data_IF_590017658745
#
_entry.id   IF_590017658745
#
_cell.length_a   1.000
_cell.length_b   1.000
_cell.length_c   1.000
_cell.angle_alpha   90.00
_cell.angle_beta   90.00
_cell.angle_gamma   90.00
#
_symmetry.space_group_name_H-M   'P 1'
#
loop_
_entity.id
_entity.type
_entity.pdbx_description
1 polymer ?
#
# COMPACT_ATOMS: atom_id res chain seq x y z
N UNK A 1 22.80 18.53 -4.71
CA UNK A 1 21.45 18.47 -4.53
C UNK A 1 21.00 17.67 -5.66
N UNK A 2 20.83 17.83 -7.23
CA UNK A 2 20.47 16.76 -7.74
C UNK A 2 21.17 15.40 -8.07
N UNK A 3 22.55 15.16 -8.03
CA UNK A 3 23.49 13.49 -7.46
C UNK A 3 22.53 12.96 -6.65
N UNK A 4 22.27 13.17 -5.11
CA UNK A 4 21.24 12.43 -4.46
C UNK A 4 19.88 12.34 -5.02
N UNK A 5 18.96 12.77 -5.68
CA UNK A 5 18.10 12.61 -6.29
C UNK A 5 18.44 11.23 -7.93
N UNK A 6 19.40 11.34 -8.24
CA UNK A 6 19.94 10.20 -8.92
C UNK A 6 19.97 8.83 -8.62
N UNK A 7 20.61 9.27 -7.43
CA UNK A 7 21.08 7.52 -6.58
C UNK A 7 19.14 7.20 -6.54
N UNK A 8 18.49 8.32 -5.22
CA UNK A 8 17.29 7.69 -5.32
C UNK A 8 16.57 7.20 -6.33
N UNK A 9 16.28 7.43 -7.59
CA UNK A 9 15.78 7.09 -8.63
C UNK A 9 16.31 5.93 -8.91
N UNK A 10 17.45 6.26 -9.28
CA UNK A 10 18.50 4.62 -9.73
C UNK A 10 17.92 2.97 -8.92
N UNK A 11 18.25 3.84 -7.28
CA UNK A 11 17.35 2.18 -6.65
C UNK A 11 16.22 1.70 -6.71
N UNK A 12 15.36 2.85 -6.86
CA UNK A 12 13.61 2.88 -7.06
C UNK A 12 13.48 1.91 -8.60
N UNK A 13 14.52 2.36 -9.15
CA UNK A 13 14.23 1.67 -11.13
C UNK A 13 15.06 0.17 -10.25
N UNK A 14 15.73 -0.11 -9.73
CA UNK A 14 17.06 -1.24 -9.45
C UNK A 14 15.30 -2.08 -7.93
N UNK A 15 14.55 -1.59 -7.86
CA UNK A 15 13.76 -2.23 -6.72
C UNK A 15 12.48 -3.21 -7.83
N UNK A 16 12.16 -2.61 -8.79
CA UNK A 16 11.18 -3.31 -9.90
C UNK A 16 11.68 -4.31 -10.64
N UNK A 17 12.82 -5.37 -9.49
CA UNK A 17 12.88 -6.74 -9.92
C UNK A 17 11.41 -7.53 -9.59
N UNK A 18 10.70 -8.77 -10.16
CA UNK A 18 10.09 -9.40 -9.52
C UNK A 18 10.24 -10.02 -8.15
N UNK A 19 9.34 -9.88 -7.39
CA UNK A 19 9.72 -10.23 -6.01
C UNK A 19 9.15 -11.34 -6.01
N UNK A 20 9.74 -12.30 -5.87
CA UNK A 20 10.25 -14.24 -5.76
C UNK A 20 10.23 -14.06 -4.25
N UNK A 21 8.18 -13.56 -3.29
CA UNK A 21 8.19 -14.21 -2.29
C UNK A 21 6.92 -14.61 -2.61
N UNK A 22 6.97 -16.11 -3.49
CA UNK A 22 6.14 -17.64 -3.20
C UNK A 22 6.17 -17.60 -1.71
N UNK A 23 5.41 -17.71 -0.64
CA UNK A 23 4.71 -18.02 0.43
C UNK A 23 4.04 -19.06 -0.08
N UNK A 24 4.16 -20.61 -0.19
CA UNK A 24 2.66 -21.33 -0.14
C UNK A 24 2.05 -21.03 1.20
N UNK A 25 0.63 -20.81 0.66
CA UNK A 25 -0.87 -20.66 1.00
C UNK A 25 -0.93 -21.79 1.47
N UNK A 26 -0.82 -22.60 1.20
CA UNK A 26 -1.67 -24.07 2.05
C UNK A 26 -0.63 -24.31 2.87
N UNK A 27 0.67 -24.17 3.52
CA UNK A 27 1.73 -25.08 4.20
C UNK A 27 1.46 -23.88 5.37
N UNK A 28 1.44 -22.77 5.61
CA UNK A 28 1.48 -21.79 6.84
C UNK A 28 -0.67 -21.13 7.13
N UNK A 29 -1.21 -21.68 7.75
CA UNK A 29 -2.23 -21.19 8.31
C UNK A 29 -2.65 -19.86 8.35
N UNK A 30 -3.64 -19.67 7.83
CA UNK A 30 -4.01 -18.62 6.84
C UNK A 30 -4.01 -17.22 7.90
N UNK A 31 -4.02 -17.24 8.92
CA UNK A 31 -3.63 -15.96 9.95
C UNK A 31 -2.31 -15.66 10.02
N UNK A 32 -1.28 -16.71 10.05
CA UNK A 32 -0.05 -16.65 10.39
C UNK A 32 0.51 -15.63 8.67
N UNK A 33 -0.45 -16.05 7.81
CA UNK A 33 0.05 -15.63 6.06
C UNK A 33 -0.11 -14.14 6.04
N UNK A 34 -1.80 -14.26 6.64
CA UNK A 34 -2.29 -12.81 6.69
C UNK A 34 -1.71 -11.71 7.60
N UNK A 35 -1.14 -12.11 8.33
CA UNK A 35 -0.36 -11.25 9.27
C UNK A 35 1.06 -10.86 8.77
N UNK A 36 1.98 -11.98 8.54
CA UNK A 36 3.29 -11.42 7.72
C UNK A 36 3.03 -11.00 6.49
N UNK A 37 1.86 -11.36 5.94
CA UNK A 37 1.30 -11.02 3.88
C UNK A 37 2.60 -8.98 4.07
N UNK A 38 1.82 -8.33 4.70
CA UNK A 38 2.03 -6.98 4.38
C UNK A 38 3.51 -6.73 4.49
N UNK A 39 4.13 -7.43 5.01
CA UNK A 39 5.62 -7.32 5.30
C UNK A 39 6.44 -7.97 4.47
N UNK A 40 6.13 -8.87 3.05
CA UNK A 40 6.92 -9.36 2.08
C UNK A 40 7.04 -8.09 0.93
N UNK A 41 5.93 -7.68 0.39
CA UNK A 41 5.77 -6.17 -0.19
C UNK A 41 6.53 -5.04 -0.27
N UNK A 42 7.75 -5.19 -0.79
CA UNK A 42 8.75 -3.54 -0.87
C UNK A 42 7.77 -2.31 -1.05
N UNK A 43 6.78 -3.16 -2.03
CA UNK A 43 5.89 -1.43 -2.47
C UNK A 43 4.97 -1.21 -1.30
N UNK A 44 4.35 -2.04 -0.76
CA UNK A 44 3.92 -1.94 0.84
C UNK A 44 4.50 -1.68 1.58
N UNK A 45 5.20 -1.71 2.01
CA UNK A 45 6.64 -1.17 2.90
C UNK A 45 6.43 0.33 2.80
N UNK A 46 6.97 0.51 1.29
CA UNK A 46 7.44 1.90 1.20
C UNK A 46 6.06 2.80 1.11
N UNK A 47 5.16 2.52 0.69
CA UNK A 47 3.67 3.33 0.63
C UNK A 47 3.37 3.01 2.08
N UNK A 48 3.29 2.60 2.97
CA UNK A 48 2.93 2.41 4.41
C UNK A 48 3.89 3.57 5.12
N UNK A 49 5.25 3.45 5.07
CA UNK A 49 6.17 4.28 5.17
C UNK A 49 5.74 5.85 4.60
N UNK A 50 5.60 5.79 4.02
CA UNK A 50 5.49 7.20 2.67
C UNK A 50 4.19 7.69 3.18
N UNK A 51 3.02 7.17 3.57
CA UNK A 51 1.70 7.54 4.20
C UNK A 51 1.90 7.96 5.76
N UNK A 52 2.78 7.17 6.65
CA UNK A 52 3.00 7.76 7.60
C UNK A 52 3.73 8.62 7.68
N UNK A 53 4.48 8.89 7.17
CA UNK A 53 5.85 9.78 7.08
C UNK A 53 4.76 11.69 6.62
N UNK A 54 4.25 11.27 5.58
CA UNK A 54 3.47 12.14 5.00
C UNK A 54 2.02 12.94 6.06
N UNK A 55 1.74 12.18 6.51
CA UNK A 55 0.67 11.70 7.36
C UNK A 55 1.08 12.93 9.18
N UNK A 56 2.45 12.67 9.14
CA UNK A 56 3.39 12.92 10.51
C UNK A 56 3.46 14.58 9.79
N UNK A 57 4.03 15.09 8.94
CA UNK A 57 4.13 15.94 8.14
C UNK A 57 2.85 16.98 7.42
N UNK A 58 1.66 16.33 7.26
CA UNK A 58 0.42 17.37 7.61
C UNK A 58 0.01 17.41 8.98
N UNK A 59 0.53 17.17 10.05
CA UNK A 59 0.64 17.18 11.65
C UNK A 59 -0.90 17.38 11.92
N UNK A 60 -1.18 17.82 13.55
CA UNK A 60 -2.33 17.43 13.54
C UNK A 60 -3.19 16.40 13.73
N UNK A 61 -4.69 16.88 13.34
CA UNK A 61 -5.36 15.24 13.27
C UNK A 61 -4.90 14.66 12.19
N UNK A 62 -4.35 15.01 11.19
CA UNK A 62 -3.93 14.20 9.71
C UNK A 62 -2.64 12.81 10.52
N UNK A 63 -2.12 13.30 11.57
CA UNK A 63 -1.40 11.67 11.54
C UNK A 63 -2.17 10.43 12.35
N UNK A 64 -3.28 10.81 12.25
CA UNK A 64 -4.05 9.73 12.58
C UNK A 64 -5.17 9.22 11.38
N UNK A 65 -5.64 10.13 11.19
CA UNK A 65 -6.94 10.20 10.50
C UNK A 65 -6.13 9.77 8.33
N UNK A 66 -5.18 10.41 8.26
CA UNK A 66 -4.64 9.71 6.83
C UNK A 66 -4.35 8.46 7.06
N UNK A 67 -3.56 7.66 7.97
CA UNK A 67 -3.32 6.01 7.88
C UNK A 67 -4.54 5.59 8.26
N UNK A 68 -5.40 6.14 9.32
CA UNK A 68 -7.13 5.34 9.46
C UNK A 68 -8.17 5.51 7.78
N UNK A 69 -7.82 6.58 7.33
CA UNK A 69 -8.61 6.31 5.86
C UNK A 69 -8.24 5.84 5.29
N UNK A 70 -6.67 5.13 4.80
CA UNK A 70 -5.88 4.36 4.02
C UNK A 70 -6.03 2.85 4.58
N UNK A 71 -5.85 2.38 5.88
CA UNK A 71 -6.52 1.28 6.36
C UNK A 71 -7.89 1.05 6.15
N UNK A 72 -8.64 1.86 6.35
CA UNK A 72 -10.29 1.56 6.15
C UNK A 72 -10.64 1.15 4.48
N UNK A 73 -10.41 2.37 3.62
CA UNK A 73 -9.83 2.25 2.26
C UNK A 73 -9.48 0.98 1.86
N UNK A 74 -8.59 0.40 2.29
CA UNK A 74 -7.51 -0.83 1.76
C UNK A 74 -8.72 -2.22 2.35
N UNK A 75 -9.77 -2.07 3.29
CA UNK A 75 -10.66 -2.95 4.07
C UNK A 75 -11.68 -3.17 2.81
N UNK A 76 -11.68 -2.00 1.96
CA UNK A 76 -12.96 -1.78 1.19
C UNK A 76 -12.48 -2.45 -0.67
N UNK A 77 -11.27 -2.34 -0.68
CA UNK A 77 -10.72 -2.71 -1.82
C UNK A 77 -10.29 -4.29 -1.83
N UNK A 78 -10.11 -4.81 -0.74
CA UNK A 78 -9.95 -5.89 -0.17
C UNK A 78 -11.61 -6.77 -0.52
N UNK A 79 -12.40 -6.45 -0.14
CA UNK A 79 -14.13 -6.36 -0.25
C UNK A 79 -14.68 -6.70 -1.10
N UNK A 80 -13.91 -5.96 -2.52
CA UNK A 80 -14.10 -5.51 -3.90
C UNK A 80 -13.40 -6.49 -4.79
N UNK A 81 -12.47 -7.05 -4.04
CA UNK A 81 -11.54 -8.54 -4.72
C UNK A 81 -12.44 -9.90 -4.14
N UNK A 82 -12.98 -9.53 -3.08
CA UNK A 82 -13.29 -11.24 -2.85
C UNK A 82 -14.59 -11.25 -3.54
N UNK A 83 -15.74 -10.09 -3.94
CA UNK A 83 -16.85 -10.24 -4.67
C UNK A 83 -16.53 -10.27 -6.36
N UNK A 84 -15.57 -10.70 -6.35
CA UNK A 84 -15.12 -10.82 -7.71
C UNK A 84 -15.27 -9.73 -8.97
N UNK A 85 -15.52 -8.31 -8.27
CA UNK A 85 -15.32 -7.29 -8.95
C UNK A 85 -13.93 -6.94 -9.83
N UNK A 86 -14.00 -6.96 -11.15
CA UNK A 86 -12.73 -6.77 -11.83
C UNK A 86 -12.78 -5.02 -11.78
N UNK A 87 -11.39 -4.93 -10.98
CA UNK A 87 -10.78 -3.47 -11.14
C UNK A 87 -9.50 -3.81 -11.99
N UNK A 88 -9.71 -2.52 -12.71
CA UNK A 88 -8.02 -2.80 -14.15
C UNK A 88 -6.94 -2.07 -13.42
N UNK A 89 -5.42 -1.66 -13.74
CA UNK A 89 -4.87 -1.33 -13.93
C UNK A 89 -4.35 -1.09 -12.05
N UNK A 90 -4.80 -2.44 -11.59
CA UNK A 90 -4.01 -2.27 -9.95
C UNK A 90 -2.42 -2.61 -10.01
N UNK A 91 -1.56 -3.16 -10.67
CA UNK A 91 -0.11 -2.95 -10.23
C UNK A 91 0.24 -1.38 -10.77
N UNK A 92 0.28 -1.14 -11.97
CA UNK A 92 0.58 0.36 -12.17
C UNK A 92 -0.27 1.26 -11.32
N UNK A 93 -1.49 1.32 -10.63
CA UNK A 93 -1.85 2.20 -9.44
C UNK A 93 -0.47 2.10 -8.55
N UNK A 94 -0.75 1.12 -8.06
CA UNK A 94 0.39 0.72 -6.79
C UNK A 94 1.95 1.33 -7.03
N UNK A 95 2.09 0.94 -8.56
CA UNK A 95 4.04 1.25 -8.36
C UNK A 95 4.12 2.92 -8.70
N UNK A 96 2.42 3.46 -8.67
CA UNK A 96 2.28 4.78 -8.98
C UNK A 96 1.94 5.53 -7.45
N UNK A 97 1.38 4.88 -6.82
CA UNK A 97 1.52 5.04 -5.12
C UNK A 97 2.60 5.22 -4.49
N UNK A 98 3.75 4.56 -4.88
CA UNK A 98 5.19 5.08 -3.93
C UNK A 98 5.84 5.85 -4.39
N UNK A 99 5.65 6.42 -5.98
CA UNK A 99 6.43 7.64 -6.14
C UNK A 99 5.39 8.85 -5.57
N UNK A 100 4.12 9.12 -5.77
CA UNK A 100 3.41 9.73 -6.12
C UNK A 100 3.41 10.35 -4.48
N UNK A 101 3.45 9.36 -3.36
CA UNK A 101 3.30 9.40 -2.15
C UNK A 101 4.42 9.95 -1.68
N UNK A 102 5.60 8.94 -1.99
CA UNK A 102 7.17 9.38 -1.48
C UNK A 102 7.65 11.01 -2.35
N UNK A 103 7.06 11.17 -3.98
CA UNK A 103 7.16 13.14 -3.83
C UNK A 103 7.12 13.95 -2.59
N UNK A 104 5.11 13.32 -2.41
CA UNK A 104 4.60 14.71 -1.77
C UNK A 104 4.97 14.61 -0.55
N UNK A 105 5.59 13.35 0.29
CA UNK A 105 6.38 13.49 1.46
C UNK A 105 7.38 14.30 1.22
N UNK A 106 8.56 13.74 0.16
CA UNK A 106 10.09 14.52 0.03
C UNK A 106 9.25 16.12 -0.44
N UNK A 107 8.50 16.83 -0.72
CA UNK A 107 8.42 18.06 -0.83
C UNK A 107 7.64 18.54 0.33
N UNK A 108 7.56 17.61 1.16
CA UNK A 108 6.64 18.30 2.44
C UNK A 108 4.79 19.10 2.11
N UNK A 109 4.64 18.69 1.22
CA UNK A 109 3.40 19.28 0.59
C UNK A 109 2.11 19.33 1.40
N UNK A 110 2.16 20.41 2.02
CA UNK A 110 1.19 20.78 3.31
C UNK A 110 -0.53 20.84 2.01
N UNK A 111 -1.47 20.00 2.96
CA UNK A 111 -2.45 20.19 2.41
C UNK A 111 -3.85 20.01 3.15
N UNK A 112 -5.16 20.52 3.03
CA UNK A 112 -6.11 19.78 4.04
C UNK A 112 -5.95 18.57 4.34
N UNK A 113 -6.23 17.78 5.62
CA UNK A 113 -6.51 16.67 5.82
C UNK A 113 -7.26 15.63 5.21
N UNK A 114 -8.95 16.64 4.75
CA UNK A 114 -9.22 15.54 3.72
C UNK A 114 -8.75 14.95 1.80
N UNK A 115 -8.38 16.20 2.12
CA UNK A 115 -7.04 15.86 0.51
C UNK A 115 -6.39 15.04 1.08
N UNK A 116 -5.29 15.16 1.76
CA UNK A 116 -4.46 14.01 2.12
C UNK A 116 -5.34 12.44 2.05
N UNK A 117 -6.29 12.68 3.60
CA UNK A 117 -7.25 11.12 3.31
C UNK A 117 -7.76 11.06 1.67
N UNK A 118 -8.01 11.83 0.95
CA UNK A 118 -8.66 11.39 -0.55
C UNK A 118 -7.60 10.55 -1.38
N UNK A 119 -6.31 11.36 -1.11
CA UNK A 119 -5.36 11.25 -2.39
C UNK A 119 -4.79 9.40 -2.00
N UNK A 120 -4.64 9.11 -0.71
CA UNK A 120 -4.20 7.78 0.32
C UNK A 120 -4.94 6.98 -0.38
N UNK A 121 -6.31 7.48 0.35
CA UNK A 121 -7.38 6.51 0.04
C UNK A 121 -7.86 5.89 -1.27
N UNK A 122 -7.30 6.58 -2.69
CA UNK A 122 -7.71 6.08 -3.92
C UNK A 122 -6.62 5.14 -3.51
N UNK A 123 -5.25 5.20 -3.77
CA UNK A 123 -4.14 3.88 -3.34
C UNK A 123 -4.37 3.05 -3.03
N UNK A 124 -5.01 3.22 -1.78
CA UNK A 124 -4.90 2.04 -0.67
C UNK A 124 -6.52 0.76 -1.38
N UNK A 125 -7.29 1.58 -2.00
CA UNK A 125 -8.55 0.39 -2.67
C UNK A 125 -7.70 -0.59 -3.53
N UNK A 126 -6.53 0.28 -4.35
CA UNK A 126 -6.15 -1.12 -4.94
C UNK A 126 -4.76 -1.62 -4.43
N UNK A 127 -4.20 -0.99 -3.30
CA UNK A 127 -3.54 -2.42 -2.48
C UNK A 127 -4.14 -3.28 -1.71
N UNK A 128 -5.29 -2.75 -1.34
CA UNK A 128 -6.90 -3.75 -0.84
C UNK A 128 -6.83 -4.70 -1.96
N UNK A 129 -7.34 -4.76 -3.01
CA UNK A 129 -7.75 -5.05 -3.69
C UNK A 129 -6.75 -6.60 -4.26
N UNK A 130 -5.11 -5.87 -4.39
CA UNK A 130 -4.13 -6.60 -4.63
C UNK A 130 -4.88 -7.93 -3.72
N UNK A 131 -4.04 -7.63 -2.88
CA UNK A 131 -4.21 -8.32 -1.19
C UNK A 131 -5.59 -8.98 -1.45
N UNK A 132 -6.89 -8.91 -1.65
CA UNK A 132 -7.64 -9.68 -1.77
C UNK A 132 -7.79 -10.59 -2.69
N UNK A 133 -6.85 -10.65 -4.09
CA UNK A 133 -6.79 -11.38 -5.24
C UNK A 133 -5.42 -12.54 -4.74
N UNK A 134 -5.01 -12.31 -3.50
CA UNK A 134 -3.97 -13.05 -3.29
C UNK A 134 -4.22 -14.44 -2.09
N UNK A 135 -5.85 -14.04 -1.72
CA UNK A 135 -5.98 -15.01 -0.44
C UNK A 135 -6.10 -16.40 -1.42
N UNK A 136 -6.21 -16.61 -2.93
CA UNK A 136 -6.32 -17.54 -3.12
C UNK A 136 -7.81 -18.30 -2.96
N UNK A 137 -7.49 -19.81 -2.40
CA UNK A 137 -8.40 -20.94 -1.94
C UNK A 137 -8.80 -20.33 -0.21
N UNK A 138 -7.63 -19.95 0.23
CA UNK A 138 -7.68 -19.28 1.80
C UNK A 138 -9.24 -18.92 2.18
N UNK A 139 -9.79 -19.14 3.00
CA UNK A 139 -11.03 -18.21 3.95
C UNK A 139 -10.66 -17.02 4.44
N UNK A 140 -11.28 -16.25 4.04
CA UNK A 140 -10.83 -14.79 4.45
C UNK A 140 -10.94 -14.48 5.65
N UNK A 141 -11.78 -15.06 6.53
CA UNK A 141 -12.27 -14.86 7.63
C UNK A 141 -10.59 -15.57 8.58
N UNK A 142 -10.29 -17.33 8.22
CA UNK A 142 -8.81 -17.45 8.95
C UNK A 142 -7.86 -16.52 8.23
N UNK A 143 -7.69 -15.74 7.24
CA UNK A 143 -6.66 -14.90 7.20
C UNK A 143 -6.85 -13.69 7.52
N UNK A 144 -7.55 -13.07 8.57
CA UNK A 144 -8.14 -12.08 9.37
C UNK A 144 -8.32 -12.56 10.73
N UNK A 145 -8.56 -13.25 11.21
CA UNK A 145 -8.64 -13.71 12.26
C UNK A 145 -7.44 -14.68 13.01
#
# INVERSE_FOLDING_TARGET
MLKKFSYTALVLFAATVPAFAHLDPVEHGSFAAGFSHPFFGLDHILAMVAVGLWAALLGGRAAWLVPTAFVGTMMLGFALALAGLGLPFVEPVIAASVVVIGLLTLVALQVPTQIGMAMVGFFALFHGYAHGGELGEAGALSFCA
#
